data_IF_423768290320
#
_entry.id   IF_423768290320
#
_cell.length_a   1.000
_cell.length_b   1.000
_cell.length_c   1.000
_cell.angle_alpha   90.00
_cell.angle_beta   90.00
_cell.angle_gamma   90.00
#
_symmetry.space_group_name_H-M   'P 1'
#
loop_
_entity.id
_entity.type
_entity.pdbx_description
1 polymer ?
#
# COMPACT_ATOMS: atom_id res chain seq x y z
N UNK A 1 17.23 6.94 14.42
CA UNK A 1 18.20 7.81 13.51
C UNK A 1 18.27 6.60 12.40
N UNK A 2 17.76 7.42 10.92
CA UNK A 2 17.89 6.65 9.69
C UNK A 2 19.59 5.95 9.61
N UNK A 3 19.97 5.04 8.84
CA UNK A 3 21.54 4.76 8.68
C UNK A 3 21.18 4.42 7.17
N UNK A 4 22.26 2.92 6.87
CA UNK A 4 22.21 3.18 5.57
C UNK A 4 21.80 2.05 5.04
N UNK A 5 20.88 1.18 6.38
CA UNK A 5 19.58 0.10 5.83
C UNK A 5 19.05 0.83 5.18
N UNK A 6 18.44 1.80 4.87
CA UNK A 6 17.28 2.48 4.61
C UNK A 6 17.58 2.94 2.62
N UNK A 7 18.72 2.98 2.74
CA UNK A 7 19.11 3.56 1.17
C UNK A 7 19.40 1.74 0.37
N UNK A 8 19.72 1.17 1.22
CA UNK A 8 19.55 -0.58 0.50
C UNK A 8 18.50 -0.68 0.52
N UNK A 9 16.90 -0.29 1.34
CA UNK A 9 15.85 -1.04 0.70
C UNK A 9 15.24 -0.29 -0.03
N UNK A 10 15.63 0.91 -0.03
CA UNK A 10 15.56 1.78 -1.76
C UNK A 10 16.34 1.24 -2.38
N UNK A 11 17.25 0.43 -2.84
CA UNK A 11 17.68 0.02 -4.15
C UNK A 11 17.27 -1.18 -4.02
N UNK A 12 16.98 -1.97 -3.42
CA UNK A 12 15.96 -3.44 -3.52
C UNK A 12 14.60 -2.64 -4.09
N UNK A 13 13.91 -1.87 -3.28
CA UNK A 13 12.57 -1.49 -4.26
C UNK A 13 12.92 -1.12 -5.49
N UNK A 14 13.68 -0.60 -6.15
CA UNK A 14 14.41 -0.16 -7.38
C UNK A 14 14.30 -1.50 -7.98
N UNK A 15 15.02 -1.96 -7.71
CA UNK A 15 15.43 -3.56 -8.31
C UNK A 15 13.75 -4.50 -8.73
N UNK A 16 13.05 -4.18 -7.22
CA UNK A 16 12.06 -5.13 -7.81
C UNK A 16 10.45 -4.43 -8.63
N UNK A 17 10.71 -3.00 -8.96
CA UNK A 17 10.09 -2.57 -9.82
C UNK A 17 11.06 -2.24 -10.85
N UNK A 18 11.83 -2.39 -11.47
CA UNK A 18 12.65 -2.32 -12.88
C UNK A 18 11.52 -2.21 -13.56
N UNK A 19 11.19 -1.33 -14.59
CA UNK A 19 10.50 -0.68 -15.90
C UNK A 19 9.15 -1.12 -15.61
N UNK A 20 8.52 -1.15 -14.19
CA UNK A 20 7.21 -0.83 -13.91
C UNK A 20 6.68 0.41 -13.45
N UNK A 21 5.22 0.67 -13.98
CA UNK A 21 4.80 2.17 -14.05
C UNK A 21 3.67 2.21 -13.30
N UNK A 22 2.98 2.72 -12.63
CA UNK A 22 1.95 3.15 -12.06
C UNK A 22 0.52 2.85 -13.08
N UNK A 23 -0.33 2.57 -12.81
CA UNK A 23 -1.32 2.14 -13.91
C UNK A 23 -2.13 2.61 -14.30
N UNK A 24 -1.90 3.22 -15.86
CA UNK A 24 -2.88 4.34 -16.61
C UNK A 24 -2.00 5.61 -16.67
N UNK A 25 -0.54 5.63 -16.34
CA UNK A 25 0.41 6.67 -16.51
C UNK A 25 1.53 6.17 -16.91
N UNK A 26 2.41 7.01 -16.98
CA UNK A 26 4.21 6.99 -17.37
C UNK A 26 5.05 7.14 -15.78
N UNK A 27 4.01 7.32 -15.02
CA UNK A 27 5.25 7.45 -13.86
C UNK A 27 5.71 6.26 -13.59
N UNK A 28 7.09 6.32 -13.44
CA UNK A 28 7.67 5.25 -12.51
C UNK A 28 7.27 4.74 -11.30
N UNK A 29 6.52 3.42 -10.91
CA UNK A 29 6.32 2.71 -10.00
C UNK A 29 7.01 3.11 -8.35
N UNK A 30 8.43 3.32 -8.65
CA UNK A 30 9.09 4.12 -7.60
C UNK A 30 9.05 4.61 -7.02
N UNK A 31 7.82 5.79 -7.63
CA UNK A 31 7.52 6.79 -6.38
C UNK A 31 6.11 6.59 -5.55
N UNK A 32 5.58 5.75 -5.98
CA UNK A 32 5.18 4.84 -5.15
C UNK A 32 5.40 4.29 -3.75
N UNK A 33 6.12 3.00 -3.15
CA UNK A 33 6.82 3.21 -2.43
C UNK A 33 7.85 4.18 -1.78
N UNK A 34 8.34 4.99 -2.41
CA UNK A 34 8.78 6.18 -1.90
C UNK A 34 8.02 7.11 -1.27
N UNK A 35 6.75 7.51 -1.59
CA UNK A 35 5.95 7.90 -1.29
C UNK A 35 5.22 7.61 0.11
N UNK A 36 5.22 6.35 -0.05
CA UNK A 36 4.64 5.39 1.21
C UNK A 36 5.18 5.69 2.49
N UNK A 37 7.32 5.56 2.08
CA UNK A 37 7.95 5.72 2.90
C UNK A 37 7.83 7.43 3.96
N UNK A 38 7.59 8.22 3.04
CA UNK A 38 7.64 9.65 2.78
C UNK A 38 6.55 9.62 4.52
N UNK A 39 5.57 8.93 3.76
CA UNK A 39 4.13 9.39 4.71
C UNK A 39 4.34 8.42 5.74
N UNK A 40 5.20 6.91 5.99
CA UNK A 40 5.09 6.65 7.36
C UNK A 40 5.71 7.58 8.19
N UNK A 41 6.75 7.72 7.55
CA UNK A 41 8.03 8.83 8.67
C UNK A 41 7.57 9.94 9.37
N UNK A 42 6.35 10.67 8.25
CA UNK A 42 6.10 11.76 8.50
C UNK A 42 4.60 11.49 10.21
N UNK A 43 4.15 10.31 10.14
CA UNK A 43 3.22 9.48 11.08
C UNK A 43 4.32 8.77 12.05
N UNK A 44 5.72 8.88 12.59
CA UNK A 44 6.32 8.57 13.53
C UNK A 44 6.98 6.96 13.39
N UNK A 45 6.88 6.36 12.27
CA UNK A 45 7.61 5.29 11.80
C UNK A 45 8.96 4.98 12.20
N UNK A 46 9.44 4.15 12.79
CA UNK A 46 11.03 3.68 12.98
C UNK A 46 10.97 3.22 11.71
N UNK A 47 13.25 3.02 11.58
CA UNK A 47 13.45 2.76 10.29
C UNK A 47 13.00 0.98 10.05
N UNK A 48 12.74 0.24 10.19
CA UNK A 48 12.40 -1.04 10.09
C UNK A 48 10.99 -0.87 9.62
N UNK A 49 9.88 0.29 9.88
CA UNK A 49 9.06 0.68 9.38
C UNK A 49 9.08 0.98 7.92
N UNK A 50 9.98 2.30 8.20
CA UNK A 50 10.46 2.96 6.91
C UNK A 50 10.81 1.75 5.72
N UNK A 51 11.71 1.39 6.33
CA UNK A 51 12.13 0.51 5.16
C UNK A 51 11.26 -0.67 4.75
N UNK A 52 10.33 -1.20 5.22
CA UNK A 52 9.07 -2.25 4.98
C UNK A 52 8.22 -1.38 4.38
N UNK A 53 7.91 -0.06 4.54
CA UNK A 53 6.87 0.78 3.43
C UNK A 53 7.86 0.69 1.80
N UNK A 54 9.36 0.88 1.77
CA UNK A 54 10.10 1.14 0.89
C UNK A 54 9.75 -0.21 0.27
N UNK A 55 9.24 -1.60 0.86
CA UNK A 55 9.31 -3.21 0.28
C UNK A 55 8.20 -3.37 -0.02
N UNK A 56 7.06 -2.75 0.52
CA UNK A 56 5.90 -3.72 0.71
C UNK A 56 5.48 -4.38 -0.21
N UNK A 57 5.61 -3.71 -1.32
CA UNK A 57 4.59 -4.13 -2.72
C UNK A 57 5.77 -5.15 -3.43
N UNK A 58 7.19 -5.07 -2.73
CA UNK A 58 8.12 -5.66 -3.39
C UNK A 58 8.45 -7.24 -4.17
N UNK A 59 7.36 -8.30 -3.36
CA UNK A 59 6.99 -9.62 -3.16
C UNK A 59 6.23 -9.91 -3.95
N UNK A 60 4.62 -9.12 -3.67
CA UNK A 60 3.78 -9.26 -4.31
C UNK A 60 4.05 -8.88 -6.05
N UNK A 61 4.38 -8.13 -6.41
CA UNK A 61 5.12 -7.20 -7.92
C UNK A 61 6.33 -7.73 -8.03
N UNK A 62 7.39 -7.81 -8.03
CA UNK A 62 8.52 -8.22 -8.30
C UNK A 62 8.93 -10.00 -7.97
N UNK A 63 8.05 -10.76 -7.51
CA UNK A 63 8.22 -12.06 -7.05
C UNK A 63 8.54 -12.68 -5.55
N UNK A 64 8.02 -13.63 -5.54
CA UNK A 64 8.67 -14.57 -4.19
C UNK A 64 9.76 -14.37 -3.35
N UNK A 65 10.55 -15.06 -4.26
CA UNK A 65 11.99 -14.78 -4.30
C UNK A 65 12.86 -12.99 -3.03
N UNK A 66 11.44 -12.10 -3.62
CA UNK A 66 12.05 -10.97 -2.52
C UNK A 66 11.42 -11.64 -1.08
N UNK A 67 10.97 -12.15 -0.72
CA UNK A 67 10.50 -12.52 0.55
C UNK A 67 11.62 -13.35 1.42
N UNK A 68 12.27 -13.83 0.79
CA UNK A 68 13.37 -14.17 1.66
C UNK A 68 14.79 -13.55 1.20
N UNK A 69 15.11 -12.43 0.49
CA UNK A 69 16.27 -11.53 0.45
C UNK A 69 15.79 -10.40 1.08
N UNK A 70 14.68 -10.12 1.64
CA UNK A 70 14.07 -8.91 2.31
C UNK A 70 14.15 -9.92 3.99
N UNK A 71 14.15 -10.84 4.68
CA UNK A 71 14.15 -11.05 5.49
C UNK A 71 15.84 -11.38 6.12
N UNK A 72 16.61 -12.22 4.92
CA UNK A 72 18.14 -12.25 5.45
C UNK A 72 18.96 -10.72 5.37
N UNK A 73 18.55 -9.51 4.43
CA UNK A 73 19.14 -8.27 4.31
C UNK A 73 18.66 -7.65 5.51
N UNK A 74 17.09 -7.26 6.08
CA UNK A 74 16.48 -5.99 7.34
C UNK A 74 16.23 -6.77 8.27
N UNK A 75 15.86 -8.78 8.41
CA UNK A 75 15.67 -9.13 9.59
C UNK A 75 14.13 -9.66 9.63
N UNK A 76 13.85 -10.05 10.50
CA UNK A 76 12.22 -10.83 10.73
C UNK A 76 10.97 -9.69 10.38
N UNK A 77 11.07 -8.81 11.63
CA UNK A 77 10.30 -7.27 11.62
C UNK A 77 10.04 -6.91 10.42
N UNK A 78 11.33 -6.86 9.30
CA UNK A 78 10.76 -6.00 8.34
C UNK A 78 10.02 -7.18 6.89
N UNK A 79 10.48 -8.55 7.38
CA UNK A 79 9.84 -9.17 6.03
C UNK A 79 8.33 -9.35 7.09
N UNK A 80 8.17 -9.68 7.97
CA UNK A 80 7.14 -9.95 8.67
C UNK A 80 5.99 -8.70 8.25
N UNK A 81 6.07 -7.24 8.62
CA UNK A 81 5.88 -6.18 7.96
C UNK A 81 4.99 -6.32 6.98
N UNK A 82 6.05 -6.52 6.12
CA UNK A 82 5.92 -6.68 4.04
C UNK A 82 4.60 -8.01 3.79
N UNK A 83 5.00 -8.73 5.02
CA UNK A 83 3.71 -9.93 4.35
C UNK A 83 2.90 -9.51 4.74
N UNK A 84 2.63 -8.73 6.04
CA UNK A 84 1.56 -8.19 6.70
C UNK A 84 0.39 -7.28 5.60
N UNK A 85 1.20 -6.40 5.09
CA UNK A 85 0.93 -5.77 3.90
C UNK A 85 0.54 -6.38 2.42
N UNK A 86 0.92 -7.20 2.57
CA UNK A 86 0.67 -8.23 0.79
C UNK A 86 -0.90 -8.52 0.73
N UNK A 87 -1.12 -8.45 -0.37
CA UNK A 87 -2.68 -8.77 -0.52
C UNK A 87 -3.13 -9.91 -1.73
N UNK A 88 -3.25 -10.71 -1.10
CA UNK A 88 -3.06 -12.17 -1.87
C UNK A 88 -1.76 -12.37 -2.36
N UNK A 89 -1.39 -13.60 -2.18
CA UNK A 89 -0.46 -14.03 -3.26
C UNK A 89 -1.21 -15.17 -4.29
N UNK A 90 -0.90 -15.01 -5.62
CA UNK A 90 -1.62 -16.13 -6.44
C UNK A 90 -0.73 -17.71 -6.09
N UNK A 91 -2.06 -18.37 -6.65
CA UNK A 91 -1.94 -19.47 -6.61
C UNK A 91 -0.76 -20.27 -7.04
N UNK A 92 -0.18 -21.68 -6.86
CA UNK A 92 0.55 -22.15 -8.08
C UNK A 92 0.43 -22.11 -9.49
N UNK A 93 -1.24 -21.69 -9.97
CA UNK A 93 -1.27 -21.87 -11.46
C UNK A 93 -1.04 -20.30 -11.34
N UNK A 94 -0.65 -19.19 -10.68
CA UNK A 94 -0.97 -18.17 -11.00
C UNK A 94 -2.25 -17.30 -10.81
N UNK A 95 -3.10 -17.96 -10.15
CA UNK A 95 -4.85 -17.31 -10.04
C UNK A 95 -4.34 -16.60 -8.98
N UNK A 96 -5.40 -15.33 -8.82
CA UNK A 96 -5.57 -14.51 -7.56
C UNK A 96 -6.89 -14.46 -7.12
N UNK A 97 -7.59 -14.78 -5.94
CA UNK A 97 -9.42 -15.04 -5.73
C UNK A 97 -9.81 -13.94 -6.29
N UNK A 98 -10.93 -14.09 -6.88
CA UNK A 98 -11.63 -12.48 -7.11
C UNK A 98 -11.41 -11.25 -6.32
N UNK A 99 -11.83 -10.33 -6.71
CA UNK A 99 -11.13 -8.99 -6.30
C UNK A 99 -11.69 -8.68 -4.91
N UNK A 100 -13.00 -9.13 -4.74
CA UNK A 100 -13.84 -8.70 -3.38
C UNK A 100 -13.60 -9.24 -2.28
N UNK A 101 -13.47 -10.98 -2.55
CA UNK A 101 -13.01 -11.87 -1.42
C UNK A 101 -11.66 -11.39 -1.26
N UNK A 102 -10.49 -11.19 -1.77
CA UNK A 102 -9.11 -10.70 -1.71
C UNK A 102 -9.85 -9.40 -0.75
N UNK A 103 -10.03 -8.52 -1.15
CA UNK A 103 -10.05 -7.04 -0.15
C UNK A 103 -11.13 -7.54 0.99
N UNK A 104 -12.14 -8.19 0.80
CA UNK A 104 -13.04 -8.44 1.96
C UNK A 104 -11.47 -9.29 2.90
N UNK A 105 -11.08 -10.42 3.03
CA UNK A 105 -9.97 -11.33 2.98
C UNK A 105 -9.01 -10.31 4.16
N UNK A 106 -8.38 -9.21 2.82
CA UNK A 106 -7.49 -8.14 3.66
C UNK A 106 -7.95 -7.63 4.50
N UNK A 107 -9.27 -6.94 5.10
CA UNK A 107 -9.83 -5.56 5.64
C UNK A 107 -10.20 -6.37 6.90
N UNK A 108 -10.40 -8.15 6.85
CA UNK A 108 -10.48 -8.82 8.29
C UNK A 108 -9.01 -8.96 8.67
N UNK A 109 -8.09 -9.39 8.10
CA UNK A 109 -6.64 -9.34 8.18
C UNK A 109 -6.94 -8.02 9.35
N UNK A 110 -6.81 -6.94 8.77
CA UNK A 110 -6.47 -5.83 9.53
C UNK A 110 -7.13 -5.19 10.52
N UNK A 111 -7.95 -5.68 10.28
CA UNK A 111 -8.76 -5.68 12.03
C UNK A 111 -8.07 -6.16 13.09
N UNK A 112 -7.29 -7.22 12.82
CA UNK A 112 -6.60 -7.64 14.12
C UNK A 112 -4.88 -7.95 13.68
N UNK A 113 -4.22 -7.14 12.84
CA UNK A 113 -2.81 -7.05 12.62
C UNK A 113 -1.76 -6.16 13.20
N UNK A 114 -1.11 -6.50 13.53
CA UNK A 114 -0.21 -5.44 14.43
C UNK A 114 -0.30 -4.07 14.01
N UNK A 115 0.66 -2.90 14.82
CA UNK A 115 0.68 -2.03 15.04
C UNK A 115 1.23 -1.38 13.53
N UNK A 116 2.31 -2.03 13.70
CA UNK A 116 3.42 -1.83 12.44
C UNK A 116 2.71 -2.01 11.11
N UNK A 117 2.32 -3.22 10.84
CA UNK A 117 1.27 -3.74 9.40
C UNK A 117 0.52 -2.12 9.91
N UNK A 118 -0.10 -2.15 10.67
CA UNK A 118 -1.26 -1.62 10.29
C UNK A 118 -0.95 0.27 9.57
N UNK A 119 0.38 1.09 10.46
CA UNK A 119 1.17 1.88 9.91
C UNK A 119 1.51 1.80 8.66
N UNK A 120 2.24 0.96 8.33
CA UNK A 120 2.63 0.42 6.89
C UNK A 120 1.77 0.55 6.04
N UNK A 121 0.44 -0.39 5.88
CA UNK A 121 -0.65 -0.11 5.22
C UNK A 121 -1.41 0.62 5.20
N UNK A 122 -1.70 1.74 5.88
CA UNK A 122 -2.27 2.99 6.18
C UNK A 122 -1.54 4.09 5.50
N UNK A 123 -0.54 3.81 5.43
CA UNK A 123 0.30 4.67 4.81
C UNK A 123 0.70 4.60 2.91
N UNK A 124 0.34 3.35 2.50
CA UNK A 124 -0.05 2.84 1.39
C UNK A 124 -1.29 2.88 0.97
N UNK A 125 -2.29 3.14 1.61
CA UNK A 125 -3.80 3.55 1.30
C UNK A 125 -3.84 4.77 1.25
N UNK A 126 -3.50 5.70 2.14
CA UNK A 126 -3.47 6.91 2.09
C UNK A 126 -2.15 7.51 0.80
N UNK A 127 -1.58 6.43 0.74
CA UNK A 127 -0.71 7.43 -0.84
C UNK A 127 -1.44 7.14 -2.15
N UNK A 128 -2.18 6.37 -1.92
CA UNK A 128 -3.09 5.55 -3.25
C UNK A 128 -4.49 6.60 -3.07
N UNK A 129 -5.09 6.66 -1.79
CA UNK A 129 -6.02 7.14 -2.42
C UNK A 129 -6.00 8.96 -2.50
N UNK A 130 -4.90 9.33 -2.40
CA UNK A 130 -4.59 10.59 -2.35
C UNK A 130 -3.97 11.20 -4.19
N UNK A 131 -3.55 9.85 -4.77
CA UNK A 131 -3.32 9.22 -6.04
C UNK A 131 -4.48 9.28 -6.56
N UNK A 132 -5.90 8.69 -5.99
CA UNK A 132 -7.07 8.50 -6.88
C UNK A 132 -7.47 10.26 -6.76
N UNK A 133 -7.64 10.91 -5.60
CA UNK A 133 -7.98 12.18 -5.81
C UNK A 133 -7.62 12.87 -6.90
N UNK A 134 -6.43 13.02 -6.99
CA UNK A 134 -6.17 14.01 -7.53
C UNK A 134 -6.09 13.63 -9.32
N UNK A 135 -6.00 12.38 -9.76
CA UNK A 135 -6.81 12.26 -11.25
C UNK A 135 -8.52 12.21 -11.29
N UNK A 136 -9.27 11.71 -9.90
CA UNK A 136 -10.87 12.46 -10.21
C UNK A 136 -10.80 13.99 -9.95
N UNK A 137 -9.63 15.25 -9.75
CA UNK A 137 -8.81 16.78 -9.91
C UNK A 137 -9.06 16.92 -11.55
N UNK A 138 -8.25 15.70 -12.06
CA UNK A 138 -7.25 16.01 -13.22
C UNK A 138 -8.68 15.48 -14.73
N UNK A 139 -8.74 14.29 -14.16
CA UNK A 139 -9.31 13.54 -15.81
C UNK A 139 -10.81 13.40 -15.17
N UNK A 140 -11.52 13.22 -14.16
CA UNK A 140 -12.78 13.11 -13.61
C UNK A 140 -12.92 11.69 -13.13
N UNK A 141 -14.06 11.70 -13.59
CA UNK A 141 -14.39 9.73 -13.06
C UNK A 141 -13.48 8.95 -14.57
N UNK A 142 -13.05 9.27 -15.26
CA UNK A 142 -12.37 8.23 -16.41
C UNK A 142 -10.97 7.87 -15.10
N UNK A 143 -10.93 8.46 -14.02
CA UNK A 143 -9.79 7.07 -13.23
C UNK A 143 -10.31 5.70 -13.25
N UNK A 144 -11.46 5.66 -12.72
CA UNK A 144 -12.33 4.18 -12.35
C UNK A 144 -11.90 3.47 -13.56
N UNK A 145 -11.83 3.89 -14.42
CA UNK A 145 -11.39 2.61 -15.81
C UNK A 145 -10.07 2.33 -15.65
N UNK A 146 -9.32 2.62 -15.02
CA UNK A 146 -7.73 2.03 -15.24
C UNK A 146 -8.13 0.94 -13.49
N UNK A 147 -9.07 0.75 -13.22
CA UNK A 147 -9.38 0.02 -11.88
C UNK A 147 -9.88 -1.52 -12.57
N UNK A 148 -9.53 -2.67 -12.00
CA UNK A 148 -10.41 -3.93 -11.92
C UNK A 148 -11.80 -3.67 -11.65
N UNK A 149 -12.07 -2.95 -10.32
CA UNK A 149 -13.31 -2.77 -9.53
C UNK A 149 -14.10 -1.63 -10.25
N UNK A 150 -15.70 -1.61 -10.13
CA UNK A 150 -15.89 -0.48 -9.93
C UNK A 150 -16.14 0.65 -9.01
N UNK A 151 -16.47 1.71 -9.34
CA UNK A 151 -16.47 2.84 -8.52
C UNK A 151 -16.86 2.92 -7.49
N UNK A 152 -18.11 1.93 -7.22
CA UNK A 152 -18.65 1.60 -6.06
C UNK A 152 -17.99 0.81 -5.09
N UNK A 153 -17.35 -0.28 -5.77
CA UNK A 153 -16.50 -1.19 -4.98
C UNK A 153 -15.12 -0.66 -4.72
N UNK A 154 -15.09 -0.01 -5.70
CA UNK A 154 -13.49 1.21 -4.96
C UNK A 154 -13.87 1.98 -3.61
N UNK A 155 -15.52 2.72 -3.72
CA UNK A 155 -15.27 3.62 -2.81
C UNK A 155 -15.66 2.93 -1.43
N UNK A 156 -16.69 1.97 -1.44
CA UNK A 156 -16.59 1.05 -0.56
C UNK A 156 -15.22 0.19 -0.10
N UNK A 157 -14.27 0.07 -0.49
CA UNK A 157 -13.32 -0.39 -0.19
C UNK A 157 -12.36 0.23 0.68
N UNK A 158 -12.43 1.64 0.18
CA UNK A 158 -11.75 2.76 0.62
C UNK A 158 -12.48 2.97 2.06
N UNK A 159 -13.64 3.33 2.16
CA UNK A 159 -14.95 3.66 3.34
C UNK A 159 -14.40 2.53 4.22
N UNK A 160 -14.44 1.13 3.92
CA UNK A 160 -14.10 0.30 5.13
C UNK A 160 -13.15 0.31 5.57
N UNK A 161 -11.45 0.41 4.47
CA UNK A 161 -10.39 0.66 5.01
C UNK A 161 -10.49 1.97 6.27
N UNK A 162 -10.93 2.96 5.83
CA UNK A 162 -10.75 4.04 6.74
C UNK A 162 -11.36 3.62 7.81
N UNK A 163 -12.23 3.21 8.30
CA UNK A 163 -13.21 2.53 9.11
C UNK A 163 -12.46 1.89 10.25
N UNK A 164 -11.59 0.82 9.38
CA UNK A 164 -10.88 0.03 10.49
C UNK A 164 -9.75 1.19 11.18
N UNK A 165 -8.80 1.80 9.99
CA UNK A 165 -7.70 2.24 11.02
C UNK A 165 -8.38 3.08 12.05
N UNK A 166 -9.26 4.40 11.89
CA UNK A 166 -10.02 4.70 13.13
C UNK A 166 -10.47 4.23 14.27
N UNK A 167 -10.75 2.77 14.04
CA UNK A 167 -11.10 1.74 15.07
C UNK A 167 -10.15 1.29 15.70
N UNK A 168 -9.02 1.12 15.03
CA UNK A 168 -7.38 1.00 15.27
C UNK A 168 -6.55 2.14 15.86
N UNK A 169 -7.28 3.37 15.74
CA UNK A 169 -6.17 4.38 16.07
C UNK A 169 -5.53 4.43 15.88
N UNK A 170 -4.93 3.87 14.36
CA UNK A 170 -3.28 4.38 13.54
C UNK A 170 -3.40 5.53 13.42
N UNK A 171 -1.94 6.41 13.16
CA UNK A 171 -1.70 7.09 12.86
C UNK A 171 -2.21 8.06 11.37
N UNK A 172 -2.22 7.36 11.11
CA UNK A 172 -2.83 8.02 9.65
C UNK A 172 -4.17 8.09 9.29
N UNK A 173 -5.07 7.37 10.56
CA UNK A 173 -6.68 7.31 10.17
C UNK A 173 -7.18 8.40 9.85
N UNK A 174 -6.91 9.16 10.74
CA UNK A 174 -7.54 10.96 10.11
C UNK A 174 -7.01 11.23 9.04
N UNK A 175 -6.17 11.43 8.48
CA UNK A 175 -5.36 12.00 6.94
C UNK A 175 -5.66 10.86 5.97
N UNK A 176 -6.17 9.68 6.34
CA UNK A 176 -7.35 9.07 5.67
C UNK A 176 -8.34 8.92 5.06
N UNK A 177 -9.06 9.34 6.46
CA UNK A 177 -10.76 9.70 6.25
C UNK A 177 -10.96 10.80 5.79
N UNK A 178 -10.29 11.88 5.90
CA UNK A 178 -10.54 13.19 5.25
C UNK A 178 -9.86 13.28 3.31
N UNK A 179 -9.14 12.31 3.13
CA UNK A 179 -8.81 11.45 1.76
C UNK A 179 -10.05 10.78 1.10
N UNK A 180 -10.55 10.28 1.73
CA UNK A 180 -11.65 9.12 1.25
C UNK A 180 -12.36 10.05 1.05
N UNK A 181 -13.26 10.86 2.03
CA UNK A 181 -14.40 11.95 2.13
C UNK A 181 -14.59 12.59 0.86
N UNK A 182 -13.05 13.39 0.66
CA UNK A 182 -12.83 14.24 -0.58
C UNK A 182 -13.17 13.15 -1.90
N UNK A 183 -12.38 11.60 -2.22
CA UNK A 183 -12.79 10.75 -3.06
C UNK A 183 -14.08 10.76 -3.14
N UNK A 184 -15.30 10.78 -2.51
CA UNK A 184 -16.42 9.90 -1.96
C UNK A 184 -17.14 11.55 -3.14
N UNK A 185 -16.77 12.89 -2.56
CA UNK A 185 -17.35 13.91 -2.58
C UNK A 185 -17.40 14.30 -4.19
N UNK A 186 -15.98 13.66 -4.79
CA UNK A 186 -14.93 14.18 -6.26
C UNK A 186 -16.10 12.78 -7.05
N UNK A 187 -16.49 11.45 -6.37
CA UNK A 187 -17.18 10.80 -7.46
C UNK A 187 -18.49 10.86 -7.40
N UNK A 188 -19.32 11.94 -6.58
CA UNK A 188 -20.68 12.58 -7.25
C UNK A 188 -21.03 13.36 -8.23
#
# INVERSE_FOLDING_TARGET
MLTDKIAQALALAVEAHDGQKRKGTSIPYIAHPMGVASIALEHGADEEQAMAALLHDAVEDGGAQYAERIRSQFGDRVADIVAGCTDGVPDARGHKPPWTARKQAYLDHLSFAHDDVLLVSGSDKLHNARAIVEDLLNIGMKVFDRFSASKEQTLWYYDSLAAIFESRRTPVAKALRETVDTMKRLST
#
